data_IF_064819161538
#
_entry.id   IF_064819161538
#
_cell.length_a   1.000
_cell.length_b   1.000
_cell.length_c   1.000
_cell.angle_alpha   90.00
_cell.angle_beta   90.00
_cell.angle_gamma   90.00
#
_symmetry.space_group_name_H-M   'P 1'
#
loop_
_entity.id
_entity.type
_entity.pdbx_description
1 polymer ?
#
# COMPACT_ATOMS: atom_id res chain seq x y z
N UNK A 1 7.54 16.29 14.54
CA UNK A 1 7.27 15.73 13.37
C UNK A 1 6.31 14.51 13.90
N UNK A 2 5.18 14.48 13.77
CA UNK A 2 4.40 13.29 13.87
C UNK A 2 4.43 11.96 13.21
N UNK A 3 5.53 11.62 13.16
CA UNK A 3 6.02 10.15 12.98
C UNK A 3 5.63 9.32 13.36
N UNK A 4 4.28 8.57 13.35
CA UNK A 4 3.78 7.54 14.11
C UNK A 4 4.23 5.79 13.29
N UNK A 5 4.69 4.78 14.46
CA UNK A 5 5.10 3.98 14.20
C UNK A 5 4.69 3.16 12.47
N UNK A 6 3.24 3.09 12.69
CA UNK A 6 2.50 3.11 11.55
C UNK A 6 3.06 3.39 10.36
N UNK A 7 3.01 4.76 10.21
CA UNK A 7 3.61 5.10 8.92
C UNK A 7 4.72 4.82 8.58
N UNK A 8 5.99 4.61 9.45
CA UNK A 8 7.27 4.05 8.64
C UNK A 8 7.09 2.78 8.58
N UNK A 9 5.86 1.89 9.19
CA UNK A 9 6.07 0.47 8.98
C UNK A 9 5.01 0.57 7.98
N UNK A 10 4.14 1.39 7.13
CA UNK A 10 3.71 1.23 5.92
C UNK A 10 4.77 1.64 4.85
N UNK A 11 5.39 2.75 4.71
CA UNK A 11 6.40 3.03 3.58
C UNK A 11 7.86 2.15 3.96
N UNK A 12 8.13 1.53 5.05
CA UNK A 12 9.04 0.69 4.78
C UNK A 12 8.89 -0.62 3.96
N UNK A 13 7.24 -1.03 4.31
CA UNK A 13 7.10 -2.37 3.61
C UNK A 13 6.50 -2.18 2.37
N UNK A 14 6.20 -0.91 1.47
CA UNK A 14 5.96 -0.85 0.38
C UNK A 14 7.38 -0.61 -0.21
N UNK A 15 8.58 -0.10 0.59
CA UNK A 15 9.55 0.16 -0.24
C UNK A 15 10.21 -1.27 -0.22
N UNK A 16 10.17 -1.99 0.64
CA UNK A 16 10.71 -3.51 0.80
C UNK A 16 9.67 -4.48 -0.04
N UNK A 17 8.68 -4.27 -0.50
CA UNK A 17 8.02 -4.96 -2.04
C UNK A 17 8.63 -4.04 -3.14
N UNK A 18 8.52 -3.43 -3.04
CA UNK A 18 8.82 -2.25 -4.21
C UNK A 18 10.78 -3.10 -4.78
N UNK A 19 11.67 -3.06 -3.90
CA UNK A 19 12.91 -3.92 -3.80
C UNK A 19 12.47 -5.25 -4.18
N UNK A 20 11.50 -5.96 -3.83
CA UNK A 20 11.41 -7.49 -4.38
C UNK A 20 10.94 -7.63 -5.68
N UNK A 21 9.67 -7.06 -6.15
CA UNK A 21 9.04 -6.77 -7.67
C UNK A 21 10.19 -6.55 -8.37
N UNK A 22 11.40 -5.20 -8.05
CA UNK A 22 12.30 -5.04 -9.07
C UNK A 22 13.29 -6.30 -8.94
N UNK A 23 13.87 -6.86 -8.15
CA UNK A 23 14.81 -7.67 -8.14
C UNK A 23 13.91 -9.17 -8.47
N UNK A 24 12.84 -9.21 -8.41
CA UNK A 24 12.23 -10.73 -9.59
C UNK A 24 11.81 -10.31 -11.29
N UNK A 25 12.26 -9.02 -11.45
CA UNK A 25 11.84 -8.57 -12.96
C UNK A 25 10.71 -8.21 -13.01
N UNK A 26 10.04 -7.85 -12.35
CA UNK A 26 8.45 -7.21 -12.25
C UNK A 26 7.62 -8.68 -12.86
N UNK A 27 8.01 -9.62 -12.51
CA UNK A 27 7.09 -11.09 -13.01
C UNK A 27 5.44 -11.07 -11.90
N UNK A 28 5.83 -10.73 -10.87
CA UNK A 28 5.06 -10.99 -9.56
C UNK A 28 3.57 -10.68 -9.97
N UNK A 29 2.89 -11.40 -10.58
CA UNK A 29 0.94 -11.09 -10.61
C UNK A 29 0.46 -10.35 -9.61
N UNK A 30 -0.66 -9.34 -10.60
CA UNK A 30 -1.06 -8.68 -9.46
C UNK A 30 -2.17 -9.38 -8.40
N UNK A 31 -2.64 -8.80 -7.08
CA UNK A 31 -3.12 -9.45 -5.95
C UNK A 31 -4.36 -9.42 -6.39
N UNK A 32 -5.04 -10.16 -6.08
CA UNK A 32 -6.98 -10.41 -6.07
C UNK A 32 -6.93 -9.09 -5.43
N UNK A 33 -8.44 -8.26 -6.07
CA UNK A 33 -8.51 -7.58 -4.96
C UNK A 33 -9.43 -7.53 -3.50
N UNK A 34 -10.04 -9.10 -3.29
CA UNK A 34 -10.69 -9.07 -2.33
C UNK A 34 -9.60 -9.79 -1.35
N UNK A 35 -8.28 -10.06 -1.81
CA UNK A 35 -6.99 -10.64 -0.57
C UNK A 35 -6.68 -9.21 -0.79
N UNK A 36 -6.54 -8.08 -0.99
CA UNK A 36 -5.94 -7.12 -0.85
C UNK A 36 -6.81 -6.49 0.23
N UNK A 37 -8.27 -6.32 0.19
CA UNK A 37 -9.53 -5.96 1.11
C UNK A 37 -8.74 -6.46 2.62
N UNK A 38 -8.74 -8.14 2.49
CA UNK A 38 -8.84 -9.70 3.96
C UNK A 38 -7.96 -8.68 4.66
N UNK A 39 -6.95 -8.97 3.77
CA UNK A 39 -5.45 -9.34 4.31
C UNK A 39 -4.66 -7.73 4.72
N UNK A 40 -4.89 -6.29 3.46
CA UNK A 40 -4.82 -5.35 3.81
C UNK A 40 -5.67 -4.18 4.45
N UNK A 41 -6.48 -3.90 3.82
CA UNK A 41 -7.50 -2.93 4.45
C UNK A 41 -8.33 -3.81 5.60
N UNK A 42 -8.60 -4.28 5.69
CA UNK A 42 -9.12 -5.22 6.65
C UNK A 42 -8.93 -5.15 8.46
N UNK A 43 -7.49 -5.63 8.50
CA UNK A 43 -6.62 -5.28 9.59
C UNK A 43 -6.19 -4.34 10.17
N UNK A 44 -6.15 -3.01 9.41
CA UNK A 44 -5.54 -1.68 9.59
C UNK A 44 -6.72 -0.50 9.79
N UNK A 45 -7.99 -1.53 9.07
CA UNK A 45 -9.25 -0.60 9.33
C UNK A 45 -10.09 -0.86 10.21
N UNK A 46 -9.70 -2.06 10.80
CA UNK A 46 -10.59 -2.60 12.31
C UNK A 46 -10.12 -1.56 13.50
N UNK A 47 -8.27 -1.77 13.08
CA UNK A 47 -7.37 -1.35 14.38
C UNK A 47 -7.67 0.24 14.64
N UNK A 48 -6.90 1.07 13.32
CA UNK A 48 -7.57 2.77 12.84
C UNK A 48 -8.82 2.68 13.34
N UNK A 49 -10.08 2.22 12.68
CA UNK A 49 -11.13 2.84 13.16
C UNK A 49 -11.19 2.39 14.62
N UNK A 50 -10.81 1.50 15.20
CA UNK A 50 -11.19 1.41 16.67
C UNK A 50 -10.63 2.53 17.45
N UNK A 51 -9.49 2.74 17.10
CA UNK A 51 -8.91 3.72 17.76
C UNK A 51 -9.37 5.26 17.61
N UNK A 52 -9.42 5.62 16.11
CA UNK A 52 -10.37 6.62 15.51
C UNK A 52 -11.59 6.74 16.47
N UNK A 53 -12.39 6.23 16.65
CA UNK A 53 -13.54 5.84 17.58
C UNK A 53 -13.54 6.23 19.06
N UNK A 54 -12.42 5.65 19.53
CA UNK A 54 -11.83 5.54 20.94
C UNK A 54 -11.32 6.74 21.34
N UNK A 55 -11.11 8.08 20.49
CA UNK A 55 -10.52 9.15 20.10
C UNK A 55 -11.73 10.06 20.30
N UNK A 56 -12.97 10.24 19.70
CA UNK A 56 -13.34 11.01 19.38
C UNK A 56 -14.50 10.78 20.78
N UNK A 57 -14.45 11.80 21.55
CA UNK A 57 -15.28 12.20 22.91
C UNK A 57 -16.43 11.99 22.94
N UNK A 58 -16.53 11.44 21.74
CA UNK A 58 -18.99 11.18 21.95
C UNK A 58 -19.20 10.73 23.25
N UNK A 59 -19.91 11.78 23.86
CA UNK A 59 -20.97 11.29 25.52
C UNK A 59 -21.55 10.51 25.41
N UNK A 60 -22.31 9.88 24.67
CA UNK A 60 -22.72 8.65 24.65
C UNK A 60 -21.67 7.18 24.29
N UNK A 61 -20.64 7.24 23.48
CA UNK A 61 -19.75 5.96 22.99
C UNK A 61 -18.37 5.71 24.18
N UNK A 62 -18.50 7.00 24.92
CA UNK A 62 -17.57 6.93 26.06
C UNK A 62 -17.74 5.74 27.33
N UNK A 63 -18.83 5.49 27.69
CA UNK A 63 -19.28 4.51 28.41
C UNK A 63 -19.72 3.10 28.11
N UNK A 64 -18.89 3.00 26.80
CA UNK A 64 -19.27 1.23 25.62
C UNK A 64 -17.37 1.34 25.56
N UNK A 65 -16.78 2.31 24.92
CA UNK A 65 -15.19 2.25 24.97
C UNK A 65 -14.66 2.99 25.33
N UNK A 66 -13.62 2.35 26.23
CA UNK A 66 -12.82 3.15 27.13
C UNK A 66 -11.60 3.66 26.36
N UNK A 67 -10.86 4.18 26.44
CA UNK A 67 -10.14 5.13 25.87
C UNK A 67 -8.64 4.06 25.42
N UNK A 68 -8.14 3.50 24.44
CA UNK A 68 -7.52 2.42 23.76
C UNK A 68 -6.72 3.03 22.94
N UNK A 69 -5.44 3.05 23.53
CA UNK A 69 -3.79 3.00 22.81
C UNK A 69 -3.91 1.72 22.29
N UNK A 70 -3.73 1.70 20.61
CA UNK A 70 -3.49 0.35 20.26
C UNK A 70 -1.73 0.23 20.62
N UNK A 71 -1.56 -1.05 21.33
CA UNK A 71 0.02 -1.13 21.20
C UNK A 71 0.96 -1.11 20.35
N UNK A 72 2.19 -0.57 20.49
CA UNK A 72 3.57 -0.46 19.09
C UNK A 72 3.69 -1.57 18.28
N UNK A 73 3.21 -2.84 18.94
CA UNK A 73 3.22 -4.20 18.11
C UNK A 73 2.13 -4.38 17.26
N UNK A 74 0.90 -4.02 17.13
CA UNK A 74 -0.04 -4.05 16.70
C UNK A 74 0.04 -2.72 15.41
N UNK A 75 0.10 -1.51 16.18
CA UNK A 75 0.40 -0.63 14.88
C UNK A 75 1.54 -0.81 13.65
N UNK A 76 2.33 -1.78 13.98
CA UNK A 76 3.43 -2.02 13.61
C UNK A 76 2.82 -3.07 11.84
N UNK A 77 2.66 -3.78 13.07
CA UNK A 77 2.00 -5.28 12.13
C UNK A 77 1.07 -4.84 11.07
N UNK A 78 0.02 -4.01 11.70
CA UNK A 78 -1.26 -3.94 10.95
C UNK A 78 -0.69 -2.79 9.37
N UNK A 79 0.00 -1.77 9.93
CA UNK A 79 0.57 -0.84 9.29
C UNK A 79 1.26 -1.67 8.11
N UNK A 80 2.39 -2.70 8.24
CA UNK A 80 3.25 -3.35 7.37
C UNK A 80 2.03 -4.63 6.64
N UNK A 81 1.39 -4.90 7.39
CA UNK A 81 0.62 -5.78 6.71
C UNK A 81 0.03 -4.52 5.33
N UNK A 82 -0.58 -4.06 5.07
CA UNK A 82 -1.35 -3.04 4.77
C UNK A 82 -0.52 -2.69 3.69
N UNK A 83 0.75 -1.60 4.28
CA UNK A 83 1.98 -1.42 3.17
C UNK A 83 2.62 -2.58 2.17
N UNK A 84 2.79 -3.42 3.05
CA UNK A 84 2.76 -4.92 1.79
C UNK A 84 1.58 -5.16 0.40
N UNK A 85 0.67 -5.07 1.45
CA UNK A 85 -0.38 -6.00 0.30
C UNK A 85 -0.74 -4.77 -0.59
N UNK A 86 -0.75 -3.69 -0.49
CA UNK A 86 -1.05 -2.08 -1.17
C UNK A 86 -0.12 -2.31 -2.48
N UNK A 87 1.29 -2.25 -2.06
CA UNK A 87 2.30 -2.64 -2.58
C UNK A 87 2.18 -3.67 -3.87
N UNK A 88 2.12 -4.72 -3.40
CA UNK A 88 1.25 -5.79 -4.07
C UNK A 88 0.00 -5.89 -4.75
N UNK A 89 -0.56 -5.10 -4.60
CA UNK A 89 -1.62 -4.59 -5.36
C UNK A 89 -1.17 -3.73 -6.36
N UNK A 90 -0.76 -2.58 -6.08
CA UNK A 90 -0.30 -1.71 -7.07
C UNK A 90 0.18 -1.75 -7.99
N UNK A 91 1.83 -2.07 -7.70
CA UNK A 91 3.25 -2.16 -8.22
C UNK A 91 2.81 -2.98 -9.66
N UNK A 92 2.55 -4.50 -10.11
CA UNK A 92 2.00 -5.11 -10.63
C UNK A 92 1.14 -4.43 -11.76
N UNK A 93 0.00 -3.92 -11.38
CA UNK A 93 -1.04 -3.40 -11.95
C UNK A 93 -0.92 -2.06 -12.71
N UNK A 94 -0.02 -1.61 -12.20
CA UNK A 94 0.54 -0.48 -12.66
C UNK A 94 1.73 -0.63 -14.02
N UNK A 95 2.71 -1.75 -13.76
CA UNK A 95 3.62 -2.10 -14.71
C UNK A 95 2.65 -3.06 -16.17
N UNK A 96 1.19 -3.42 -16.00
CA UNK A 96 0.59 -4.30 -16.41
C UNK A 96 0.06 -2.96 -18.05
N UNK A 97 -0.56 -2.07 -17.11
CA UNK A 97 -1.23 -0.41 -17.71
C UNK A 97 0.13 0.06 -18.30
N UNK A 98 1.29 0.58 -18.16
CA UNK A 98 2.31 0.76 -18.58
C UNK A 98 3.25 -0.35 -19.85
N UNK A 99 2.66 -1.43 -19.82
CA UNK A 99 3.47 -1.79 -20.93
C UNK A 99 2.88 -1.51 -22.31
N UNK A 100 2.09 -1.22 -22.58
CA UNK A 100 1.60 -0.82 -23.28
C UNK A 100 1.79 0.53 -24.47
N UNK A 101 1.76 0.98 -23.25
CA UNK A 101 2.69 2.81 -23.44
C UNK A 101 3.77 2.87 -23.60
N UNK A 102 4.50 1.88 -22.84
CA UNK A 102 6.22 1.85 -22.92
C UNK A 102 6.27 1.15 -24.71
N UNK A 103 5.57 0.67 -24.97
CA UNK A 103 5.90 -0.36 -26.81
C UNK A 103 5.57 0.95 -27.51
N UNK A 104 4.64 1.36 -27.34
CA UNK A 104 3.91 3.12 -28.14
C UNK A 104 5.03 4.25 -28.47
N UNK A 105 5.32 4.41 -27.27
CA UNK A 105 6.62 5.36 -27.04
C UNK A 105 7.92 4.90 -27.30
N UNK A 106 8.19 3.55 -27.45
CA UNK A 106 10.06 3.12 -28.09
C UNK A 106 9.16 2.99 -29.49
N UNK A 107 8.28 2.60 -30.04
CA UNK A 107 7.97 2.89 -31.70
C UNK A 107 7.78 4.40 -32.18
N UNK A 108 7.57 5.15 -31.15
CA UNK A 108 7.53 6.46 -31.42
C UNK A 108 9.19 7.32 -31.99
N UNK A 109 10.03 6.93 -30.79
CA UNK A 109 11.21 7.59 -30.65
C UNK A 109 12.41 6.67 -31.93
N UNK A 110 11.66 5.45 -32.24
CA UNK A 110 12.48 5.21 -33.34
C UNK A 110 12.08 5.32 -34.53
N UNK A 111 10.79 6.07 -34.73
CA UNK A 111 10.47 6.71 -36.13
C UNK A 111 11.35 8.04 -36.23
N UNK A 112 11.44 8.63 -35.27
CA UNK A 112 11.70 9.73 -35.02
C UNK A 112 14.06 9.92 -35.03
N UNK A 113 13.78 9.32 -34.33
CA UNK A 113 15.60 8.65 -34.86
C UNK A 113 15.46 8.22 -36.66
N UNK A 114 14.82 7.62 -37.11
CA UNK A 114 15.28 7.44 -37.90
C UNK A 114 14.60 8.37 -38.87
N UNK A 115 13.90 9.33 -39.01
CA UNK A 115 13.76 10.50 -39.58
C UNK A 115 14.99 11.48 -39.64
N UNK A 116 15.40 11.69 -38.62
CA UNK A 116 16.75 12.46 -38.01
C UNK A 116 18.03 11.98 -38.68
N UNK A 117 18.50 10.70 -39.01
CA UNK A 117 19.33 10.25 -39.76
C UNK A 117 18.88 10.39 -41.44
#
# INVERSE_FOLDING_TARGET
>A
MALCERDIAIYGAMLFFALLFSVTGRRIPPLHWVLWLLIGLGPVGLDGFSQIISQFEIQALASVLPYRESTPFLRTLTGFLFGFSTAWFGFPYVEESMRETRQFLIKKVAIVNAIKE
#
